data_IF_329088719052
#
_entry.id   IF_329088719052
#
_cell.length_a   1.000
_cell.length_b   1.000
_cell.length_c   1.000
_cell.angle_alpha   90.00
_cell.angle_beta   90.00
_cell.angle_gamma   90.00
#
_symmetry.space_group_name_H-M   'P 1'
#
loop_
_entity.id
_entity.type
_entity.pdbx_description
1 polymer ?
#
# COMPACT_ATOMS: atom_id res chain seq x y z
N UNK A 1 -2.80 -15.31 -18.49
CA UNK A 1 -2.32 -15.13 -17.10
C UNK A 1 -1.58 -14.49 -17.27
N UNK A 2 -1.61 -13.07 -16.70
CA UNK A 2 -0.40 -11.94 -16.12
C UNK A 2 -1.39 -11.56 -15.60
N UNK A 3 -1.11 -11.73 -14.14
CA UNK A 3 -1.92 -11.02 -13.09
C UNK A 3 -1.31 -9.83 -12.89
N UNK A 4 -1.73 -8.80 -13.10
CA UNK A 4 -1.02 -7.53 -12.82
C UNK A 4 -0.49 -7.38 -11.67
N UNK A 5 0.81 -7.02 -11.84
CA UNK A 5 2.22 -7.14 -10.72
C UNK A 5 1.92 -5.72 -10.03
N UNK A 6 0.83 -5.77 -9.04
CA UNK A 6 1.24 -4.92 -7.80
C UNK A 6 2.38 -5.88 -6.94
N UNK A 7 3.34 -5.51 -7.42
CA UNK A 7 4.93 -5.39 -6.76
C UNK A 7 5.14 -6.64 -5.79
N UNK A 8 5.90 -7.17 -7.18
CA UNK A 8 6.95 -8.41 -6.25
C UNK A 8 8.34 -7.08 -5.52
N UNK A 9 7.26 -6.87 -4.17
CA UNK A 9 7.94 -6.20 -3.22
C UNK A 9 9.90 -6.83 -3.22
N UNK A 10 10.93 -6.07 -3.14
CA UNK A 10 11.84 -6.52 -3.61
C UNK A 10 12.11 -7.75 -2.61
N UNK A 11 11.69 -9.11 -2.82
CA UNK A 11 12.59 -9.82 -1.93
C UNK A 11 13.88 -10.04 -2.26
N UNK A 12 14.47 -9.33 -1.94
CA UNK A 12 16.07 -10.72 -1.82
C UNK A 12 15.71 -11.70 -0.88
N UNK A 13 15.33 -12.49 -1.69
CA UNK A 13 15.27 -14.24 -0.70
C UNK A 13 16.51 -14.49 -0.47
N UNK A 14 16.39 -14.08 0.89
CA UNK A 14 18.11 -14.34 1.69
C UNK A 14 17.49 -15.52 2.45
N UNK A 15 17.02 -16.43 1.11
CA UNK A 15 17.04 -17.67 1.93
C UNK A 15 18.26 -17.82 2.85
N UNK A 16 17.91 -17.70 3.73
CA UNK A 16 18.30 -18.37 5.65
C UNK A 16 17.81 -20.19 5.08
N UNK A 17 19.03 -20.59 4.78
CA UNK A 17 19.02 -22.37 5.36
C UNK A 17 18.71 -22.37 6.90
N UNK A 18 18.48 -23.09 7.18
CA UNK A 18 18.35 -23.22 8.27
C UNK A 18 19.76 -23.72 8.86
N UNK A 19 20.26 -22.89 9.28
CA UNK A 19 21.79 -23.22 10.39
C UNK A 19 21.21 -24.27 11.24
N UNK A 20 21.37 -25.24 11.12
CA UNK A 20 21.62 -26.27 12.57
C UNK A 20 22.41 -26.00 13.62
N UNK A 21 21.22 -26.08 14.52
CA UNK A 21 22.13 -26.07 16.04
C UNK A 21 23.22 -26.73 16.18
N UNK A 22 24.50 -26.11 15.56
CA UNK A 22 25.98 -26.87 16.15
C UNK A 22 26.65 -25.28 15.92
N UNK A 23 27.32 -25.70 17.26
CA UNK A 23 28.21 -24.31 17.98
C UNK A 23 29.44 -23.94 16.66
N UNK A 24 29.42 -22.57 17.06
CA UNK A 24 30.60 -21.72 16.23
C UNK A 24 30.77 -22.04 14.85
N UNK A 25 30.14 -20.93 13.82
CA UNK A 25 30.67 -19.98 12.56
C UNK A 25 29.87 -21.19 11.18
N UNK A 26 29.06 -20.26 10.81
CA UNK A 26 28.74 -20.46 9.41
C UNK A 26 29.49 -19.94 8.40
N UNK A 27 29.97 -20.69 7.52
CA UNK A 27 31.13 -20.35 6.86
C UNK A 27 31.00 -19.06 5.46
N UNK A 28 31.89 -19.04 4.77
CA UNK A 28 32.19 -17.71 3.91
C UNK A 28 31.24 -18.04 2.48
N UNK A 29 30.95 -17.04 1.88
CA UNK A 29 30.76 -16.10 0.65
C UNK A 29 30.88 -14.43 1.09
N UNK A 30 32.31 -13.98 0.82
CA UNK A 30 32.32 -12.40 1.34
C UNK A 30 31.48 -11.57 2.57
N UNK A 31 32.73 -11.52 3.46
CA UNK A 31 32.78 -10.87 4.59
C UNK A 31 31.52 -10.80 5.70
N UNK A 32 30.39 -11.39 5.58
CA UNK A 32 28.95 -11.28 6.21
C UNK A 32 28.79 -12.25 6.72
N UNK A 33 29.34 -11.94 7.92
CA UNK A 33 29.31 -12.56 9.52
C UNK A 33 28.19 -12.44 9.93
N UNK A 34 26.86 -13.60 9.92
CA UNK A 34 25.79 -13.85 10.45
C UNK A 34 25.48 -13.89 11.79
N UNK A 35 25.27 -13.57 13.38
CA UNK A 35 25.23 -14.05 14.35
C UNK A 35 23.87 -14.00 14.78
N UNK A 36 23.39 -15.20 15.53
CA UNK A 36 22.41 -15.88 15.91
C UNK A 36 22.84 -15.93 17.55
N UNK A 37 21.02 -15.12 18.25
CA UNK A 37 21.48 -15.09 19.83
C UNK A 37 19.86 -15.84 20.04
N UNK A 38 19.99 -16.39 21.25
CA UNK A 38 18.42 -16.51 21.80
C UNK A 38 17.48 -15.59 22.78
N UNK A 39 18.99 -14.58 23.44
CA UNK A 39 18.31 -13.25 23.90
C UNK A 39 19.40 -12.60 23.61
N UNK A 40 18.77 -11.16 23.09
CA UNK A 40 19.84 -10.19 22.45
C UNK A 40 20.71 -10.21 23.07
N UNK A 41 21.01 -9.59 24.56
CA UNK A 41 21.85 -9.43 25.24
C UNK A 41 23.50 -10.04 25.47
N UNK A 42 22.84 -11.61 25.01
CA UNK A 42 24.16 -12.29 24.61
C UNK A 42 25.15 -12.03 23.58
N UNK A 43 24.40 -11.48 22.67
CA UNK A 43 25.18 -10.99 20.97
C UNK A 43 26.20 -10.04 21.74
N UNK A 44 25.83 -9.41 22.84
CA UNK A 44 26.53 -7.79 23.02
C UNK A 44 27.60 -8.21 24.29
N UNK A 45 28.60 -9.13 24.15
CA UNK A 45 30.09 -8.29 24.99
C UNK A 45 31.38 -8.40 23.66
N UNK A 46 30.65 -9.01 22.40
CA UNK A 46 32.02 -8.84 21.29
C UNK A 46 32.20 -7.52 20.41
N UNK A 47 33.15 -7.24 20.58
CA UNK A 47 32.47 -5.90 19.60
C UNK A 47 33.59 -6.65 17.94
N UNK A 48 32.00 -7.03 17.09
CA UNK A 48 32.60 -7.53 15.82
C UNK A 48 33.49 -6.73 14.70
N UNK A 49 34.47 -6.75 14.31
CA UNK A 49 35.14 -6.25 13.77
C UNK A 49 34.58 -6.40 12.42
N UNK A 50 34.24 -5.25 11.55
CA UNK A 50 33.49 -5.28 10.01
C UNK A 50 32.28 -5.30 10.57
N UNK A 51 31.48 -5.16 9.25
CA UNK A 51 30.05 -5.63 8.95
C UNK A 51 29.54 -6.99 9.36
N UNK A 52 28.22 -6.93 9.86
CA UNK A 52 27.98 -8.07 10.27
C UNK A 52 26.05 -7.83 10.66
N UNK A 53 25.71 -8.80 10.52
CA UNK A 53 24.17 -9.48 10.41
C UNK A 53 23.79 -10.02 11.48
N UNK A 54 22.51 -9.30 12.55
CA UNK A 54 22.13 -10.03 13.82
C UNK A 54 20.92 -10.53 13.46
N UNK A 55 20.67 -11.80 14.28
CA UNK A 55 19.40 -13.10 13.93
C UNK A 55 19.14 -13.22 15.62
N UNK A 56 17.66 -12.52 16.03
CA UNK A 56 17.55 -12.97 17.25
C UNK A 56 16.23 -13.18 16.97
N UNK A 57 15.66 -14.80 16.30
CA UNK A 57 14.20 -15.09 15.99
C UNK A 57 14.02 -15.68 17.06
N UNK A 58 12.73 -15.34 17.72
CA UNK A 58 12.18 -15.71 18.79
C UNK A 58 12.67 -15.52 19.74
N UNK A 59 13.79 -14.22 20.01
CA UNK A 59 14.18 -13.38 20.93
C UNK A 59 13.41 -13.50 21.98
N UNK A 60 13.77 -13.26 23.28
CA UNK A 60 12.99 -12.72 24.73
C UNK A 60 12.99 -11.13 25.22
N UNK A 61 12.57 -10.75 23.89
CA UNK A 61 12.64 -9.61 24.43
C UNK A 61 10.91 -8.99 24.11
N UNK A 62 10.11 -7.95 25.04
CA UNK A 62 9.62 -7.67 24.86
C UNK A 62 9.34 -6.23 24.34
N UNK A 63 10.43 -5.45 24.72
CA UNK A 63 10.24 -4.13 24.23
C UNK A 63 11.66 -3.81 23.97
N UNK A 64 11.99 -2.96 22.53
CA UNK A 64 13.05 -2.48 22.09
C UNK A 64 13.50 -0.54 23.00
N UNK A 65 14.31 -0.60 23.28
CA UNK A 65 14.89 0.15 24.28
C UNK A 65 15.97 1.38 23.46
N UNK A 66 16.56 2.33 24.01
CA UNK A 66 17.84 2.61 23.75
C UNK A 66 19.10 2.52 24.31
N UNK A 67 19.07 1.27 24.83
CA UNK A 67 19.65 0.01 26.39
C UNK A 67 20.00 -1.08 25.30
N UNK A 68 18.67 -1.17 23.96
CA UNK A 68 18.57 -2.69 23.66
C UNK A 68 19.84 -3.05 22.58
N UNK A 69 20.99 -2.05 22.00
CA UNK A 69 21.89 -2.09 21.38
C UNK A 69 22.77 -1.44 21.85
N UNK A 70 23.97 -1.91 23.02
CA UNK A 70 25.01 -1.00 23.06
C UNK A 70 25.77 -1.40 22.14
N UNK A 71 27.20 -0.33 21.64
CA UNK A 71 28.19 -0.68 20.69
C UNK A 71 27.76 -1.40 19.34
N UNK A 72 27.18 -0.95 18.68
CA UNK A 72 26.66 -1.83 17.29
C UNK A 72 26.69 -0.77 16.10
N UNK A 73 27.64 -0.26 15.74
CA UNK A 73 27.70 1.26 14.94
C UNK A 73 27.75 0.68 13.61
N UNK A 74 28.27 -1.21 13.57
CA UNK A 74 28.42 -1.80 12.29
C UNK A 74 27.39 -3.10 11.73
N UNK A 75 26.39 -3.02 12.53
CA UNK A 75 25.06 -3.61 12.40
C UNK A 75 24.90 -3.30 11.42
N UNK A 76 24.93 -4.06 9.98
CA UNK A 76 23.48 -4.20 9.02
C UNK A 76 22.84 -4.56 8.30
N UNK A 77 22.38 -5.57 9.26
CA UNK A 77 21.19 -6.37 9.20
C UNK A 77 20.74 -6.82 10.70
N UNK A 78 19.42 -6.67 10.83
CA UNK A 78 18.76 -7.20 12.54
C UNK A 78 17.64 -7.62 11.67
N UNK A 79 17.45 -8.99 12.22
CA UNK A 79 16.50 -9.73 12.16
C UNK A 79 15.79 -9.92 13.66
N UNK A 80 14.44 -9.72 14.19
CA UNK A 80 13.93 -10.11 15.39
C UNK A 80 12.23 -10.40 15.28
N UNK A 81 11.99 -11.12 13.96
CA UNK A 81 10.54 -11.78 13.42
C UNK A 81 10.51 -12.35 14.35
N UNK A 82 9.43 -13.16 14.85
CA UNK A 82 8.58 -13.89 15.54
C UNK A 82 9.13 -13.55 16.96
N UNK A 83 9.60 -12.80 17.50
CA UNK A 83 9.83 -12.25 18.76
C UNK A 83 8.87 -12.41 19.93
N UNK A 84 8.09 -12.06 19.78
CA UNK A 84 6.54 -11.52 20.55
C UNK A 84 7.26 -10.47 21.24
N UNK A 85 7.66 -9.21 20.49
CA UNK A 85 7.99 -7.27 20.52
C UNK A 85 6.33 -6.98 20.59
N UNK A 86 6.31 -6.09 21.98
CA UNK A 86 5.20 -5.28 22.11
C UNK A 86 5.14 -3.91 21.84
N UNK A 87 6.26 -3.62 21.91
CA UNK A 87 6.51 -1.85 22.05
C UNK A 87 7.79 -1.62 21.62
N UNK A 88 8.21 -0.42 20.64
CA UNK A 88 9.10 -0.11 20.50
C UNK A 88 9.05 1.37 21.04
N UNK A 89 10.38 1.74 22.09
CA UNK A 89 10.99 3.06 22.91
C UNK A 89 11.08 4.27 21.50
N UNK A 90 11.39 5.48 22.37
CA UNK A 90 12.24 6.55 21.78
C UNK A 90 13.61 6.05 21.51
N UNK A 91 14.37 6.33 20.63
CA UNK A 91 15.88 6.11 19.93
C UNK A 91 16.30 4.57 20.37
N UNK A 92 14.91 3.75 20.23
CA UNK A 92 15.19 2.71 20.85
C UNK A 92 16.91 2.32 19.41
N UNK A 93 16.56 2.45 18.11
CA UNK A 93 17.82 2.25 17.32
C UNK A 93 18.60 3.43 17.45
N UNK A 94 18.77 4.26 17.87
CA UNK A 94 19.98 5.51 17.47
C UNK A 94 21.03 4.71 17.73
N UNK A 95 21.66 3.79 17.80
CA UNK A 95 23.42 3.59 17.85
C UNK A 95 23.53 2.58 16.52
N UNK A 96 22.47 2.37 16.30
CA UNK A 96 22.39 1.45 14.64
C UNK A 96 22.50 2.02 13.27
N UNK A 97 23.89 2.61 13.35
CA UNK A 97 24.45 4.03 12.55
C UNK A 97 24.56 3.29 11.16
N UNK A 98 24.72 2.67 10.90
CA UNK A 98 25.17 1.46 9.61
C UNK A 98 24.30 0.78 9.26
N UNK A 99 22.70 0.39 10.13
CA UNK A 99 21.64 -0.25 9.89
C UNK A 99 21.00 -0.34 8.93
N UNK A 100 20.87 -0.96 7.26
CA UNK A 100 20.15 -0.94 6.20
C UNK A 100 18.90 -1.78 5.72
N UNK A 101 18.86 -3.25 7.04
CA UNK A 101 17.74 -4.10 7.15
C UNK A 101 17.42 -4.17 8.49
N UNK A 102 16.05 -3.85 8.41
CA UNK A 102 15.42 -4.29 10.42
C UNK A 102 14.04 -5.07 10.11
N UNK A 103 14.47 -6.44 10.26
CA UNK A 103 13.26 -6.79 10.49
C UNK A 103 12.21 -7.52 11.85
N UNK A 104 11.10 -6.77 11.63
CA UNK A 104 10.37 -6.81 12.71
C UNK A 104 8.69 -7.64 12.71
N UNK A 105 8.91 -8.07 11.58
CA UNK A 105 7.28 -8.72 10.85
C UNK A 105 7.18 -9.86 11.73
N UNK A 106 5.82 -10.45 12.03
CA UNK A 106 5.04 -11.19 12.68
C UNK A 106 5.46 -11.22 14.57
N UNK A 107 5.26 -9.76 14.88
CA UNK A 107 5.32 -9.76 16.33
C UNK A 107 4.06 -9.32 17.17
N UNK A 108 4.14 -8.90 18.15
CA UNK A 108 3.48 -8.49 18.78
C UNK A 108 3.06 -6.67 19.18
N UNK A 109 3.78 -6.23 18.46
CA UNK A 109 4.08 -4.85 18.36
C UNK A 109 2.47 -3.99 18.05
N UNK A 110 2.19 -3.49 19.48
CA UNK A 110 0.47 -2.25 19.78
C UNK A 110 1.74 -0.54 19.63
N UNK A 111 2.38 -0.52 19.37
CA UNK A 111 3.41 0.95 19.53
C UNK A 111 4.45 1.17 18.88
N UNK A 112 4.92 2.23 18.89
CA UNK A 112 5.81 2.78 17.93
C UNK A 112 6.12 4.55 18.59
N UNK A 113 7.11 4.21 19.82
CA UNK A 113 6.80 6.14 20.23
C UNK A 113 7.57 6.54 19.08
N UNK A 114 7.39 8.18 19.38
CA UNK A 114 8.17 9.31 18.24
C UNK A 114 9.34 8.87 18.30
N UNK A 115 10.08 9.15 17.84
CA UNK A 115 11.63 8.95 17.30
C UNK A 115 12.47 8.09 17.38
N UNK A 116 11.52 6.65 17.61
CA UNK A 116 12.11 5.53 17.95
C UNK A 116 13.33 5.15 16.98
N UNK A 117 12.85 5.17 15.53
CA UNK A 117 14.11 5.25 14.27
C UNK A 117 15.12 6.28 14.14
N UNK A 118 15.20 7.26 15.05
CA UNK A 118 16.20 8.36 15.01
C UNK A 118 17.23 8.38 15.14
N UNK A 119 18.03 9.29 13.80
CA UNK A 119 18.90 8.85 13.04
C UNK A 119 19.41 8.37 12.83
N UNK A 120 18.24 7.09 11.74
CA UNK A 120 18.86 6.12 10.56
C UNK A 120 18.59 6.67 9.40
N UNK A 121 19.64 6.44 8.83
CA UNK A 121 19.68 7.63 7.22
C UNK A 121 20.42 6.73 5.66
N UNK A 122 20.65 5.08 6.62
CA UNK A 122 20.82 4.32 5.18
C UNK A 122 19.86 3.28 5.18
N UNK A 123 18.50 3.20 5.44
CA UNK A 123 18.02 2.04 5.50
C UNK A 123 17.59 1.92 4.68
N UNK A 124 17.54 0.94 3.80
CA UNK A 124 16.59 0.35 2.75
C UNK A 124 15.42 -0.56 2.77
N UNK A 125 14.95 -1.21 4.26
CA UNK A 125 14.08 -2.00 4.28
C UNK A 125 13.79 -1.66 5.71
N UNK A 126 12.50 -1.63 6.22
CA UNK A 126 11.88 -1.82 7.27
C UNK A 126 10.53 -3.00 7.20
N UNK A 127 10.46 -3.84 7.72
CA UNK A 127 9.44 -4.64 7.74
C UNK A 127 8.58 -4.34 9.13
N UNK A 128 7.38 -4.29 9.34
CA UNK A 128 6.55 -4.12 10.65
C UNK A 128 5.62 -4.50 10.29
N UNK A 129 5.22 -5.10 9.00
CA UNK A 129 3.79 -6.48 8.81
C UNK A 129 3.96 -7.44 9.86
N UNK A 130 2.15 -7.78 9.40
CA UNK A 130 2.06 -8.33 10.69
C UNK A 130 2.26 -8.15 12.24
N UNK A 131 1.71 -7.31 12.78
CA UNK A 131 1.87 -6.76 14.01
C UNK A 131 0.43 -6.10 14.35
N UNK A 132 0.69 -5.71 15.57
CA UNK A 132 -1.07 -5.07 16.49
C UNK A 132 -0.74 -3.60 16.19
N UNK A 133 -0.18 -2.55 15.29
CA UNK A 133 0.21 -1.38 15.61
C UNK A 133 -1.66 -1.02 15.38
N UNK A 134 -2.19 -0.21 16.14
CA UNK A 134 -3.60 0.00 15.97
C UNK A 134 -3.75 1.69 15.72
N UNK A 135 -2.46 3.04 16.87
CA UNK A 135 -2.53 3.89 16.99
C UNK A 135 -0.71 4.12 16.40
N UNK A 136 -1.33 5.15 14.91
CA UNK A 136 -0.13 5.42 14.71
C UNK A 136 0.29 7.07 14.73
N UNK A 137 0.84 7.25 15.63
CA UNK A 137 1.02 8.88 16.15
C UNK A 137 1.95 9.49 15.11
N UNK A 138 1.94 10.70 15.02
CA UNK A 138 2.59 11.94 14.08
C UNK A 138 4.62 11.80 15.20
N UNK A 139 5.28 11.35 14.18
CA UNK A 139 6.82 10.94 13.99
C UNK A 139 7.02 9.75 14.93
N UNK A 140 6.11 8.90 14.53
CA UNK A 140 6.78 7.22 14.83
C UNK A 140 8.01 6.88 13.89
N UNK A 141 7.94 7.73 12.75
CA UNK A 141 9.00 6.95 11.69
C UNK A 141 9.85 8.39 11.24
N UNK A 142 9.54 9.66 12.24
CA UNK A 142 10.64 10.45 12.16
C UNK A 142 12.19 10.60 11.76
N UNK A 143 12.77 11.26 11.12
CA UNK A 143 14.14 10.87 10.57
C UNK A 143 14.57 9.64 9.98
N UNK A 144 13.54 8.70 9.91
CA UNK A 144 13.69 7.35 9.23
C UNK A 144 14.11 7.79 7.79
N UNK A 145 15.11 7.52 7.11
CA UNK A 145 15.45 7.50 5.68
C UNK A 145 15.51 6.16 5.12
N UNK A 146 14.59 5.62 4.85
CA UNK A 146 14.07 4.06 4.03
C UNK A 146 14.02 3.90 3.19
N UNK A 147 13.97 3.28 2.29
CA UNK A 147 13.77 3.29 0.72
C UNK A 147 12.29 2.81 0.80
N UNK A 148 11.83 1.10 1.38
CA UNK A 148 10.91 0.48 2.02
C UNK A 148 10.45 0.45 3.48
N UNK A 149 9.09 0.75 3.53
CA UNK A 149 8.92 0.24 4.90
C UNK A 149 7.36 -0.22 4.55
N UNK A 150 6.95 -1.19 5.03
CA UNK A 150 5.33 -2.41 5.14
C UNK A 150 5.55 -2.32 6.30
N UNK A 151 4.18 -1.65 6.47
CA UNK A 151 3.16 -1.81 7.69
C UNK A 151 1.68 -2.67 7.20
N UNK A 152 1.98 -3.34 6.43
CA UNK A 152 0.24 -3.72 6.22
C UNK A 152 0.50 -5.55 7.16
N UNK A 153 -1.41 -5.41 7.36
CA UNK A 153 -1.64 -6.60 8.21
C UNK A 153 -1.12 -6.12 9.99
N UNK A 154 -1.95 -4.40 10.04
CA UNK A 154 -1.98 -3.82 11.25
C UNK A 154 -3.18 -3.65 11.81
N UNK A 155 -3.04 -2.68 12.23
CA UNK A 155 -4.46 -2.50 13.13
C UNK A 155 -4.35 -1.06 12.93
N UNK A 156 -4.15 -0.04 12.21
CA UNK A 156 -3.96 1.34 12.13
C UNK A 156 -5.67 1.75 11.20
N UNK A 157 -5.76 2.74 12.15
CA UNK A 157 -7.33 3.26 11.60
C UNK A 157 -7.48 4.75 11.22
N UNK A 158 -6.71 5.51 11.51
CA UNK A 158 -6.28 6.87 11.53
C UNK A 158 -4.90 7.26 10.66
N UNK A 159 -5.38 7.98 9.83
CA UNK A 159 -3.68 8.48 9.26
C UNK A 159 -3.82 10.07 9.55
N UNK A 160 -3.59 10.74 11.05
CA UNK A 160 -3.22 11.76 11.02
C UNK A 160 -2.17 12.92 10.19
N UNK A 161 -3.01 14.04 10.11
CA UNK A 161 -1.71 14.95 10.06
C UNK A 161 -0.36 14.75 9.90
N UNK A 162 0.70 15.40 9.23
CA UNK A 162 1.87 15.12 9.13
C UNK A 162 2.29 13.69 10.06
N UNK A 163 1.72 12.94 9.36
CA UNK A 163 2.15 11.13 9.95
C UNK A 163 3.65 10.92 9.73
N UNK A 164 4.07 11.28 8.76
CA UNK A 164 5.03 11.07 7.94
C UNK A 164 6.33 12.01 8.03
N UNK A 165 6.08 13.33 8.81
CA UNK A 165 7.14 14.34 8.71
C UNK A 165 8.06 14.18 8.88
N UNK A 166 9.09 14.48 8.33
CA UNK A 166 10.69 14.26 8.06
C UNK A 166 11.44 13.21 7.28
N UNK A 167 10.56 12.33 7.02
CA UNK A 167 10.76 10.71 6.24
C UNK A 167 10.65 11.15 5.17
N UNK A 168 11.70 12.05 4.62
CA UNK A 168 11.97 12.02 3.12
C UNK A 168 12.52 10.95 1.90
N UNK A 169 12.78 9.72 2.89
CA UNK A 169 13.82 8.68 2.06
C UNK A 169 12.67 7.33 1.60
N UNK A 170 11.39 7.88 1.53
CA UNK A 170 10.27 6.79 1.26
C UNK A 170 10.34 6.52 -0.01
N UNK A 171 10.50 5.42 -0.32
CA UNK A 171 10.00 4.99 -2.25
C UNK A 171 8.94 4.27 -2.26
N UNK A 172 8.34 3.42 -1.42
CA UNK A 172 7.61 2.48 -1.33
C UNK A 172 7.01 2.30 0.37
N UNK A 173 6.18 2.57 0.44
CA UNK A 173 5.15 2.59 1.62
C UNK A 173 4.03 1.44 1.61
N UNK A 174 3.59 0.37 1.96
CA UNK A 174 2.85 -0.09 1.94
C UNK A 174 1.66 0.13 3.80
N UNK A 175 0.62 0.50 3.08
CA UNK A 175 -0.36 0.37 4.72
C UNK A 175 -1.38 -0.57 4.24
N UNK A 176 -1.82 -1.23 3.35
CA UNK A 176 -2.73 -2.01 2.98
C UNK A 176 -2.40 -3.50 3.95
N UNK A 177 -4.17 -3.48 4.14
CA UNK A 177 -4.69 -4.80 4.89
C UNK A 177 -4.86 -4.23 6.21
N UNK A 178 -5.00 -3.11 6.96
CA UNK A 178 -5.09 -2.68 8.13
C UNK A 178 -7.11 -1.89 8.11
N UNK A 179 -7.19 -1.15 8.87
CA UNK A 179 -8.27 -0.16 9.76
C UNK A 179 -8.89 0.62 8.64
N UNK A 180 -7.97 1.37 8.26
CA UNK A 180 -7.84 2.90 8.17
C UNK A 180 -9.39 3.20 7.43
N UNK A 181 -9.67 4.37 8.49
CA UNK A 181 -11.04 4.61 7.88
C UNK A 181 -11.03 6.49 7.26
N UNK A 182 -10.07 7.09 7.79
CA UNK A 182 -10.10 8.30 7.77
C UNK A 182 -8.41 8.61 7.55
N UNK A 183 -8.17 9.56 6.38
CA UNK A 183 -7.09 10.37 5.87
C UNK A 183 -7.21 11.55 5.84
N UNK A 184 -6.43 12.37 7.05
CA UNK A 184 -5.92 13.48 7.17
C UNK A 184 -5.73 14.30 6.13
N UNK A 185 -6.02 15.90 5.50
CA UNK A 185 -5.77 15.98 4.20
C UNK A 185 -3.38 16.22 4.11
N UNK A 186 -3.09 16.34 5.30
CA UNK A 186 -1.75 16.19 5.52
C UNK A 186 -1.25 15.35 5.81
N UNK A 187 -1.59 13.98 5.60
CA UNK A 187 -1.51 13.08 6.42
C UNK A 187 -0.04 12.52 5.59
N UNK A 188 0.07 12.50 4.25
CA UNK A 188 1.39 12.42 3.74
C UNK A 188 2.40 13.51 3.20
N UNK A 189 2.12 14.51 4.26
CA UNK A 189 2.99 15.91 4.01
C UNK A 189 4.42 14.81 4.84
N UNK A 190 5.57 14.86 4.25
CA UNK A 190 7.02 14.85 4.03
C UNK A 190 7.32 13.33 3.23
N UNK A 191 6.02 13.05 2.27
CA UNK A 191 6.79 11.57 1.56
C UNK A 191 6.71 12.37 0.41
N UNK A 192 7.55 13.16 -0.10
CA UNK A 192 7.82 13.91 -1.28
C UNK A 192 8.64 13.09 -2.67
N UNK A 193 9.01 11.98 -1.95
CA UNK A 193 10.21 11.20 -2.98
C UNK A 193 9.08 9.55 -3.03
N UNK A 194 8.08 9.91 -2.20
CA UNK A 194 7.37 8.15 -2.58
C UNK A 194 6.99 8.34 -4.06
N UNK A 195 6.95 6.74 -4.72
CA UNK A 195 7.09 6.31 -5.69
C UNK A 195 5.78 5.28 -5.96
N UNK A 196 5.48 4.71 -4.44
CA UNK A 196 4.50 3.94 -4.41
C UNK A 196 3.94 3.90 -3.11
N UNK A 197 2.48 4.01 -3.21
CA UNK A 197 1.53 3.71 -2.28
C UNK A 197 0.31 2.39 -2.02
N UNK A 198 0.67 1.99 -1.19
CA UNK A 198 -0.20 0.61 -0.72
C UNK A 198 -1.29 1.30 -0.06
N UNK A 199 -2.25 1.42 -0.10
CA UNK A 199 -3.78 1.49 0.50
C UNK A 199 -4.82 0.05 1.04
N UNK A 200 -4.52 -0.77 0.17
CA UNK A 200 -5.48 -1.63 -0.45
C UNK A 200 -6.00 -2.37 0.95
N UNK A 201 -7.24 -3.02 0.75
CA UNK A 201 -7.95 -3.63 1.59
C UNK A 201 -8.20 -2.73 2.83
N UNK A 202 -8.50 -1.73 3.15
CA UNK A 202 -8.60 -0.96 4.18
C UNK A 202 -10.26 -0.52 4.62
N UNK A 203 -10.73 0.72 5.28
CA UNK A 203 -12.07 0.78 5.46
C UNK A 203 -11.89 1.97 4.75
N UNK A 204 -11.38 2.59 4.14
CA UNK A 204 -11.26 3.88 3.53
C UNK A 204 -13.32 4.56 2.45
N UNK A 205 -13.41 5.22 2.88
CA UNK A 205 -14.67 5.91 2.24
C UNK A 205 -14.81 7.04 1.72
N UNK A 206 -14.29 8.03 2.22
CA UNK A 206 -14.03 9.71 1.72
C UNK A 206 -12.87 10.27 1.50
N UNK A 207 -12.53 10.78 0.57
CA UNK A 207 -11.28 11.22 0.74
C UNK A 207 -11.15 12.53 0.11
N UNK A 208 -10.81 13.27 1.04
CA UNK A 208 -11.00 14.70 1.15
C UNK A 208 -10.15 15.40 -0.11
N UNK A 209 -10.68 16.69 -0.32
CA UNK A 209 -9.76 17.23 -1.65
C UNK A 209 -8.37 17.21 -1.61
N UNK A 210 -7.39 17.28 -2.54
CA UNK A 210 -5.64 17.24 -1.95
C UNK A 210 -5.11 16.55 -1.07
N UNK A 211 -6.02 15.56 -1.01
CA UNK A 211 -5.28 14.48 -0.07
C UNK A 211 -3.98 13.72 -0.08
N UNK A 212 -3.77 14.01 -1.47
CA UNK A 212 -2.52 13.42 -2.23
C UNK A 212 -1.14 14.62 -2.73
N UNK A 213 -2.02 15.76 -2.10
CA UNK A 213 -1.43 16.92 -2.96
C UNK A 213 0.35 17.09 -2.57
N UNK A 214 1.02 16.46 -1.98
CA UNK A 214 2.58 16.15 -1.33
C UNK A 214 3.33 15.39 -2.54
N UNK A 215 2.30 14.28 -2.63
CA UNK A 215 2.65 13.72 -3.42
C UNK A 215 3.15 13.34 -5.34
N UNK A 216 4.32 13.92 -5.24
CA UNK A 216 4.32 14.66 -6.75
C UNK A 216 5.10 13.68 -7.30
N UNK A 217 6.21 12.63 -6.87
CA UNK A 217 6.80 11.57 -7.25
C UNK A 217 6.24 10.38 -7.88
N UNK A 218 4.77 10.00 -7.43
CA UNK A 218 4.25 9.02 -7.22
C UNK A 218 3.69 8.58 -8.33
N UNK A 219 4.84 6.71 -8.73
CA UNK A 219 3.73 6.39 -9.91
C UNK A 219 2.88 5.46 -9.80
N UNK A 220 2.42 4.98 -8.66
CA UNK A 220 1.45 4.09 -8.28
C UNK A 220 1.10 4.28 -7.21
N UNK A 221 -0.89 4.08 -7.12
CA UNK A 221 -1.56 4.38 -5.99
C UNK A 221 -2.62 2.81 -6.18
N UNK A 222 -2.37 2.48 -5.36
CA UNK A 222 -3.19 1.35 -4.99
C UNK A 222 -4.65 1.56 -3.78
N UNK A 223 -5.98 1.64 -4.40
CA UNK A 223 -6.97 1.87 -3.39
C UNK A 223 -7.72 0.45 -3.35
N UNK A 224 -7.25 -0.18 -4.20
CA UNK A 224 -8.37 -1.41 -4.04
C UNK A 224 -9.30 -2.19 -2.65
N UNK A 225 -9.90 -2.71 -2.87
CA UNK A 225 -10.80 -3.29 -1.73
C UNK A 225 -10.91 -2.55 -0.45
N UNK A 226 -11.41 -0.70 -0.78
CA UNK A 226 -11.93 -0.05 0.24
C UNK A 226 -13.43 0.01 -0.24
N UNK A 227 -13.63 1.30 0.49
CA UNK A 227 -15.60 1.68 0.53
C UNK A 227 -15.29 2.49 -0.16
N UNK A 228 -15.06 3.24 -0.99
CA UNK A 228 -14.80 4.74 -1.53
C UNK A 228 -16.15 4.37 -3.01
N UNK A 229 -17.07 5.59 -2.17
CA UNK A 229 -18.50 5.29 -3.24
C UNK A 229 -18.26 6.34 -4.24
N UNK A 230 -17.63 7.81 -4.22
CA UNK A 230 -17.41 9.15 -5.27
C UNK A 230 -16.32 9.48 -4.63
N UNK A 231 -15.95 10.30 -5.83
CA UNK A 231 -14.45 11.22 -6.18
C UNK A 231 -15.01 13.00 -6.39
N UNK A 232 -14.57 13.55 -5.57
CA UNK A 232 -14.51 15.19 -5.48
C UNK A 232 -13.32 15.92 -6.69
N UNK A 233 -13.72 16.70 -7.76
CA UNK A 233 -12.94 16.75 -8.54
C UNK A 233 -11.73 17.70 -7.80
N UNK A 234 -10.13 17.43 -7.95
CA UNK A 234 -9.43 17.91 -7.28
C UNK A 234 -8.93 16.92 -5.97
N UNK A 235 -9.07 15.91 -5.96
CA UNK A 235 -9.20 14.52 -4.87
C UNK A 235 -8.09 14.30 -5.29
N UNK A 236 -7.52 14.34 -6.64
CA UNK A 236 -5.96 13.21 -6.72
C UNK A 236 -5.22 14.37 -7.29
N UNK A 237 -5.41 15.57 -6.72
CA UNK A 237 -4.08 16.98 -7.50
C UNK A 237 -3.05 16.29 -6.65
N UNK A 238 -2.24 16.86 -7.13
CA UNK A 238 -0.47 16.73 -6.60
C UNK A 238 0.07 15.78 -7.67
N UNK A 239 -1.02 14.37 -7.62
CA UNK A 239 -0.53 13.33 -8.32
C UNK A 239 0.04 13.20 -9.81
N UNK A 240 0.82 14.36 -10.46
CA UNK A 240 1.27 14.58 -11.74
C UNK A 240 1.93 13.70 -12.28
N UNK A 241 2.68 12.33 -11.80
CA UNK A 241 3.13 11.54 -12.46
C UNK A 241 3.33 10.36 -12.62
N UNK A 242 1.07 9.95 -11.82
CA UNK A 242 0.93 9.05 -11.26
C UNK A 242 0.79 8.07 -12.89
N UNK A 243 1.16 7.00 -13.13
CA UNK A 243 1.27 5.63 -13.83
C UNK A 243 0.25 5.10 -14.00
N UNK A 244 -0.05 4.39 -12.65
CA UNK A 244 -1.04 3.25 -12.37
C UNK A 244 -1.82 3.56 -11.25
N UNK A 245 -3.57 3.68 -11.56
CA UNK A 245 -4.50 3.66 -10.46
C UNK A 245 -5.25 2.61 -10.48
N UNK A 246 -5.21 2.35 -9.03
CA UNK A 246 -6.36 1.52 -8.81
C UNK A 246 -7.32 1.43 -7.83
N UNK A 247 -8.39 1.11 -8.49
CA UNK A 247 -9.57 1.40 -7.69
C UNK A 247 -10.71 0.52 -7.51
N UNK A 248 -9.88 -0.68 -7.89
CA UNK A 248 -11.19 -2.02 -8.13
C UNK A 248 -11.75 -2.01 -6.70
N UNK A 249 -12.75 -3.03 -6.27
CA UNK A 249 -13.44 -3.52 -5.52
C UNK A 249 -13.52 -2.73 -4.81
N UNK A 250 -14.22 -1.48 -5.17
CA UNK A 250 -14.58 -0.68 -4.18
C UNK A 250 -16.43 -0.17 -4.36
N UNK A 251 -17.09 0.94 -3.93
CA UNK A 251 -18.64 1.20 -4.33
C UNK A 251 -18.55 2.33 -5.16
N UNK A 252 -17.78 2.45 -6.20
CA UNK A 252 -18.30 3.76 -7.47
C UNK A 252 -19.61 3.38 -8.18
N UNK A 253 -20.27 4.02 -8.38
CA UNK A 253 -21.27 3.90 -8.88
C UNK A 253 -21.64 4.44 -10.20
N UNK A 254 -20.78 5.67 -10.58
CA UNK A 254 -20.66 6.62 -11.49
C UNK A 254 -19.40 7.13 -11.50
N UNK A 255 -19.12 6.93 -12.42
CA UNK A 255 -17.16 7.32 -12.95
C UNK A 255 -17.06 8.46 -13.70
N UNK A 256 -16.97 9.81 -13.19
CA UNK A 256 -16.27 10.79 -13.91
C UNK A 256 -15.22 10.85 -14.39
N UNK A 257 -14.85 11.28 -15.32
CA UNK A 257 -12.97 11.37 -16.50
C UNK A 257 -12.55 12.49 -15.31
N UNK A 258 -13.53 13.62 -14.75
CA UNK A 258 -12.92 14.78 -14.62
C UNK A 258 -11.93 14.64 -13.43
N UNK A 259 -12.05 13.46 -12.93
CA UNK A 259 -11.33 13.26 -11.60
C UNK A 259 -9.60 12.93 -11.87
N UNK A 260 -9.41 12.62 -13.00
CA UNK A 260 -8.38 11.98 -13.83
C UNK A 260 -7.21 13.25 -14.28
N UNK A 261 -8.15 14.84 -14.59
CA UNK A 261 -7.35 15.99 -14.14
C UNK A 261 -5.54 16.39 -14.50
N UNK A 262 -5.16 15.68 -12.96
CA UNK A 262 -4.32 15.92 -12.57
C UNK A 262 -2.79 14.89 -13.54
N UNK A 263 -3.91 13.45 -14.37
CA UNK A 263 -2.50 12.77 -14.21
C UNK A 263 -1.90 13.30 -15.56
N UNK A 264 -1.12 13.54 -15.60
CA UNK A 264 0.23 13.84 -17.56
C UNK A 264 0.53 12.43 -18.46
N UNK A 265 0.71 11.23 -17.09
CA UNK A 265 1.16 10.18 -17.97
C UNK A 265 0.70 8.98 -17.35
N UNK A 266 -0.58 9.22 -17.26
CA UNK A 266 -1.35 7.82 -16.55
C UNK A 266 -1.55 6.63 -18.15
N UNK A 267 -0.44 5.52 -17.43
CA UNK A 267 -1.26 4.42 -18.87
C UNK A 267 -1.76 3.15 -17.72
N UNK A 268 -2.52 3.03 -16.88
CA UNK A 268 -3.27 2.19 -16.40
C UNK A 268 -4.48 2.47 -15.48
N UNK A 269 -5.59 2.37 -15.48
CA UNK A 269 -6.35 2.36 -14.69
C UNK A 269 -7.45 1.32 -14.56
N UNK A 270 -7.50 0.90 -13.17
CA UNK A 270 -8.18 -0.19 -13.10
C UNK A 270 -9.44 0.01 -12.16
N UNK A 271 -10.78 0.03 -12.66
CA UNK A 271 -12.54 0.25 -11.90
C UNK A 271 -13.19 -0.85 -11.66
N UNK A 272 -12.52 -2.16 -11.84
CA UNK A 272 -13.48 -3.23 -11.36
C UNK A 272 -13.87 -3.83 -10.66
N UNK A 273 -14.76 -4.55 -10.41
CA UNK A 273 -15.38 -4.42 -9.25
C UNK A 273 -16.22 -3.75 -8.32
N UNK A 274 -16.60 -3.05 -9.01
CA UNK A 274 -17.53 -1.71 -8.67
C UNK A 274 -18.95 -1.77 -8.93
N UNK A 275 -19.73 -0.72 -8.70
CA UNK A 275 -21.07 -0.77 -9.05
C UNK A 275 -21.07 0.22 -9.97
N UNK A 276 -20.15 0.61 -10.95
CA UNK A 276 -20.24 1.33 -12.37
C UNK A 276 -21.26 0.88 -13.07
N UNK A 277 -22.54 1.96 -13.23
CA UNK A 277 -23.50 1.27 -14.13
C UNK A 277 -23.68 2.58 -15.61
N UNK A 278 -22.81 3.78 -15.44
CA UNK A 278 -22.37 4.72 -16.94
C UNK A 278 -20.95 5.23 -16.02
N UNK A 279 -19.93 5.32 -17.21
CA UNK A 279 -18.96 6.03 -17.59
C UNK A 279 -19.00 6.45 -18.96
N UNK A 280 -18.69 7.43 -19.34
CA UNK A 280 -18.09 8.34 -20.17
C UNK A 280 -16.55 8.27 -20.21
N UNK A 281 -16.42 7.42 -21.59
CA UNK A 281 -14.62 7.20 -22.31
C UNK A 281 -14.70 8.08 -22.51
N UNK A 282 -14.82 9.24 -23.40
CA UNK A 282 -14.76 10.43 -24.00
C UNK A 282 -13.85 11.51 -22.84
N UNK A 283 -14.76 11.63 -21.91
CA UNK A 283 -14.05 12.45 -20.55
C UNK A 283 -13.02 11.58 -20.03
N UNK A 284 -12.46 10.26 -20.19
CA UNK A 284 -11.19 9.77 -19.53
C UNK A 284 -10.31 9.63 -20.48
N UNK A 285 -10.81 9.66 -22.11
CA UNK A 285 -9.85 9.66 -23.19
C UNK A 285 -9.39 11.21 -23.00
N UNK A 286 -10.24 12.16 -23.32
CA UNK A 286 -9.64 13.58 -23.16
C UNK A 286 -8.47 13.91 -21.91
N UNK A 287 -9.03 13.26 -20.75
CA UNK A 287 -8.26 14.03 -19.43
C UNK A 287 -7.03 12.97 -19.38
N UNK A 288 -6.95 11.80 -19.64
CA UNK A 288 -5.89 10.62 -20.08
C UNK A 288 -5.55 9.99 -21.22
N UNK A 289 -4.95 10.80 -22.34
CA UNK A 289 -4.93 10.43 -23.60
C UNK A 289 -3.65 9.68 -23.94
N UNK A 290 -2.73 9.58 -22.85
CA UNK A 290 -1.41 8.13 -22.69
C UNK A 290 -1.87 6.69 -21.93
N UNK A 291 -3.35 6.89 -21.63
CA UNK A 291 -3.83 5.31 -21.12
C UNK A 291 -4.08 4.41 -22.07
N UNK A 292 -3.26 3.41 -21.35
CA UNK A 292 -3.09 1.94 -22.28
C UNK A 292 -3.56 0.90 -22.23
N UNK A 293 -4.37 1.36 -20.75
CA UNK A 293 -4.92 0.22 -20.40
C UNK A 293 -6.05 0.11 -19.57
N UNK A 294 -7.22 -0.04 -19.44
CA UNK A 294 -8.47 -0.15 -18.73
C UNK A 294 -9.39 -1.44 -18.40
N UNK A 295 -9.28 -1.24 -16.88
CA UNK A 295 -10.18 -2.72 -16.63
C UNK A 295 -11.70 -2.11 -15.54
N UNK A 296 -12.62 -2.68 -16.45
CA UNK A 296 -14.16 -2.64 -16.02
C UNK A 296 -14.46 -3.42 -15.40
N UNK A 297 -14.33 -4.82 -15.61
CA UNK A 297 -15.21 -5.90 -15.07
C UNK A 297 -15.60 -5.99 -14.05
N UNK A 298 -16.69 -6.97 -13.67
CA UNK A 298 -17.31 -6.84 -12.44
C UNK A 298 -17.88 -5.40 -12.36
N UNK A 299 -18.70 -4.74 -13.15
CA UNK A 299 -19.61 -3.77 -12.71
C UNK A 299 -20.67 -3.96 -13.18
N UNK A 300 -21.70 -2.87 -12.90
CA UNK A 300 -23.28 -2.99 -13.44
C UNK A 300 -23.63 -2.33 -14.82
N UNK A 301 -22.46 -2.66 -15.60
CA UNK A 301 -22.91 -2.12 -17.04
C UNK A 301 -23.65 -2.95 -17.80
N UNK A 302 -24.81 -1.79 -18.78
CA UNK A 302 -25.73 -2.49 -19.89
C UNK A 302 -24.73 -3.06 -21.19
N UNK A 303 -25.42 -4.25 -21.61
CA UNK A 303 -24.33 -4.42 -22.70
C UNK A 303 -24.44 -3.31 -23.71
N UNK A 304 -25.01 -2.99 -23.94
CA UNK A 304 -24.95 -1.57 -25.46
C UNK A 304 -24.22 -0.76 -24.83
N UNK A 305 -23.87 -0.05 -23.67
CA UNK A 305 -22.96 1.01 -23.02
C UNK A 305 -21.51 0.32 -22.97
N UNK A 306 -21.27 -1.31 -22.27
CA UNK A 306 -20.05 -1.64 -22.64
C UNK A 306 -19.34 -2.17 -23.71
N UNK A 307 -20.61 -2.53 -24.85
CA UNK A 307 -20.12 -2.51 -26.17
C UNK A 307 -19.65 -1.09 -26.98
N UNK A 308 -20.10 0.06 -26.59
CA UNK A 308 -19.78 1.39 -26.79
C UNK A 308 -18.40 1.65 -26.45
N UNK A 309 -18.47 1.39 -25.13
CA UNK A 309 -17.13 2.06 -24.43
C UNK A 309 -16.33 0.80 -25.11
N UNK A 310 -16.23 -0.49 -25.25
CA UNK A 310 -15.29 -0.98 -25.95
C UNK A 310 -14.78 -0.77 -27.12
N UNK A 311 -16.00 -0.36 -28.14
CA UNK A 311 -15.46 0.24 -29.34
C UNK A 311 -14.54 1.62 -29.38
N UNK A 312 -14.79 2.35 -28.82
CA UNK A 312 -14.50 3.39 -28.27
C UNK A 312 -12.74 3.75 -27.77
N UNK A 313 -12.77 2.48 -27.18
CA UNK A 313 -11.18 2.50 -26.47
C UNK A 313 -10.20 1.90 -27.50
N UNK A 314 -11.15 0.99 -28.46
CA UNK A 314 -10.31 0.17 -29.30
C UNK A 314 -9.61 0.95 -30.52
N UNK A 315 -10.77 1.66 -30.60
CA UNK A 315 -10.18 2.58 -31.79
C UNK A 315 -9.22 4.11 -31.15
N UNK A 316 -9.06 3.80 -29.95
CA UNK A 316 -8.06 5.00 -29.04
C UNK A 316 -6.86 3.64 -28.99
N UNK A 317 -6.52 2.54 -29.40
CA UNK A 317 -5.11 2.18 -29.10
C UNK A 317 -5.54 1.53 -27.89
N UNK A 318 -6.48 1.76 -26.74
CA UNK A 318 -6.66 1.37 -25.13
C UNK A 318 -7.10 -0.06 -24.87
N UNK A 319 -6.03 -1.07 -24.13
CA UNK A 319 -6.63 -2.30 -24.11
C UNK A 319 -7.50 -2.27 -23.00
N UNK A 320 -8.88 -2.44 -23.26
CA UNK A 320 -9.88 -2.88 -22.38
C UNK A 320 -9.54 -4.73 -21.93
N UNK A 321 -9.24 -4.80 -20.47
CA UNK A 321 -8.99 -5.96 -20.41
C UNK A 321 -9.95 -6.64 -19.43
N UNK A 322 -10.18 -7.85 -19.47
CA UNK A 322 -10.99 -9.08 -18.40
C UNK A 322 -9.96 -9.44 -17.48
N UNK A 323 -10.44 -9.78 -16.58
CA UNK A 323 -9.88 -11.59 -15.65
C UNK A 323 -11.17 -12.34 -15.62
N UNK A 324 -10.77 -13.41 -15.21
CA UNK A 324 -12.19 -14.00 -14.38
C UNK A 324 -12.81 -13.65 -13.78
N UNK A 325 -14.15 -13.47 -14.51
CA UNK A 325 -15.08 -12.50 -13.81
C UNK A 325 -15.61 -13.15 -12.32
N UNK A 326 -16.21 -12.73 -11.70
CA UNK A 326 -17.01 -13.30 -10.19
C UNK A 326 -17.96 -14.14 -10.76
N UNK A 327 -18.66 -13.30 -12.24
CA UNK A 327 -20.10 -13.64 -12.95
C UNK A 327 -19.75 -14.77 -14.20
N UNK A 328 -20.49 -16.02 -14.14
CA UNK A 328 -20.25 -17.00 -14.72
C UNK A 328 -20.89 -16.99 -16.32
N UNK A 329 -21.66 -15.78 -16.48
CA UNK A 329 -21.93 -15.22 -17.59
C UNK A 329 -20.95 -14.03 -18.39
N UNK A 330 -20.28 -14.54 -19.28
CA UNK A 330 -19.34 -13.59 -19.88
C UNK A 330 -20.15 -13.25 -21.33
N UNK A 331 -20.21 -11.84 -21.98
CA UNK A 331 -21.67 -11.65 -22.41
C UNK A 331 -20.72 -10.81 -23.66
N UNK A 332 -20.06 -9.78 -23.44
CA UNK A 332 -19.13 -8.71 -24.15
C UNK A 332 -17.83 -9.35 -23.76
N UNK A 333 -16.95 -9.25 -25.07
CA UNK A 333 -15.67 -9.64 -24.69
C UNK A 333 -14.99 -10.38 -23.27
N UNK A 334 -15.94 -11.64 -23.03
CA UNK A 334 -15.75 -11.92 -21.89
C UNK A 334 -15.41 -11.50 -20.37
N UNK A 335 -16.41 -9.66 -20.67
CA UNK A 335 -16.72 -9.28 -19.41
C UNK A 335 -18.67 -8.90 -19.35
N UNK A 336 -18.83 -9.36 -17.87
CA UNK A 336 -20.25 -9.27 -18.13
C UNK A 336 -21.09 -8.03 -17.79
N UNK A 337 -21.98 -8.52 -18.53
CA UNK A 337 -22.67 -6.98 -18.65
C UNK A 337 -24.36 -7.66 -18.20
N UNK A 338 -25.31 -6.26 -18.02
CA UNK A 338 -27.13 -6.63 -17.43
C UNK A 338 -27.41 -6.25 -19.52
N UNK A 339 -28.39 -7.39 -19.46
CA UNK A 339 -28.58 -7.17 -20.51
C UNK A 339 -30.36 -6.88 -20.24
N UNK A 340 -30.45 -5.54 -20.63
CA UNK A 340 -31.64 -4.97 -19.85
C UNK A 340 -32.26 -4.99 -21.65
N UNK A 341 -33.48 -5.67 -21.87
CA UNK A 341 -34.09 -5.70 -22.56
C UNK A 341 -35.49 -4.36 -21.97
N UNK A 342 -35.23 -3.68 -22.53
CA UNK A 342 -35.99 -2.35 -21.60
C UNK A 342 -37.31 -2.10 -22.74
N UNK A 343 -38.09 -2.72 -22.35
CA UNK A 343 -39.49 -2.70 -22.56
C UNK A 343 -40.18 -1.30 -22.23
N UNK A 344 -40.13 -1.01 -21.17
CA UNK A 344 -40.50 0.48 -20.79
C UNK A 344 -39.74 1.48 -19.98
N UNK A 345 -39.82 2.78 -20.25
CA UNK A 345 -39.15 3.62 -19.94
C UNK A 345 -38.43 3.65 -18.05
N UNK A 346 -40.01 2.94 -17.64
CA UNK A 346 -39.85 3.00 -15.86
C UNK A 346 -38.90 2.93 -15.29
N UNK A 347 -38.27 1.43 -15.87
CA UNK A 347 -37.35 0.47 -15.21
C UNK A 347 -36.06 1.13 -15.04
N UNK A 348 -35.81 2.10 -15.84
CA UNK A 348 -34.35 2.52 -15.43
C UNK A 348 -34.18 3.42 -14.34
N UNK A 349 -34.97 4.54 -14.09
CA UNK A 349 -35.54 5.10 -13.40
C UNK A 349 -35.58 4.46 -11.70
N UNK A 350 -36.16 3.00 -11.85
CA UNK A 350 -36.26 2.93 -10.72
C UNK A 350 -35.51 1.20 -10.52
N UNK A 351 -34.28 1.04 -11.18
CA UNK A 351 -32.62 0.34 -11.21
C UNK A 351 -31.67 1.69 -10.38
N UNK A 352 -32.05 2.71 -11.12
CA UNK A 352 -31.34 3.63 -10.73
C UNK A 352 -31.83 4.04 -9.32
N UNK A 353 -33.17 4.20 -8.61
CA UNK A 353 -33.53 4.17 -6.91
C UNK A 353 -32.75 2.94 -6.44
N UNK A 354 -32.97 1.75 -6.92
CA UNK A 354 -31.85 0.55 -6.02
C UNK A 354 -30.83 0.53 -6.01
N UNK A 355 -29.95 0.95 -7.33
CA UNK A 355 -28.40 1.36 -7.07
C UNK A 355 -28.09 2.34 -6.63
N UNK A 356 -29.07 3.45 -6.12
CA UNK A 356 -28.74 4.82 -5.37
C UNK A 356 -29.21 4.23 -3.80
N UNK A 357 -30.12 3.39 -3.97
CA UNK A 357 -30.70 2.86 -2.55
C UNK A 357 -29.40 2.13 -1.70
N UNK A 358 -29.27 1.13 -2.63
CA UNK A 358 -27.87 0.05 -2.25
C UNK A 358 -26.64 1.47 -1.92
N UNK A 359 -26.52 2.22 -2.70
CA UNK A 359 -25.21 2.77 -2.71
C UNK A 359 -25.52 4.16 -1.13
N UNK A 360 -26.84 4.21 -0.75
CA UNK A 360 -26.91 5.17 0.25
C UNK A 360 -26.97 4.29 1.67
N UNK A 361 -27.60 3.00 1.79
CA UNK A 361 -27.06 2.01 2.74
C UNK A 361 -25.91 1.57 2.94
N UNK A 362 -24.77 1.81 1.74
CA UNK A 362 -23.18 1.82 1.74
C UNK A 362 -23.11 2.91 2.31
N UNK A 363 -23.32 4.01 2.15
CA UNK A 363 -23.02 5.50 2.92
C UNK A 363 -23.03 5.42 4.24
N UNK A 364 -24.19 4.60 4.51
CA UNK A 364 -24.78 4.65 6.11
C UNK A 364 -23.78 3.92 6.89
N UNK A 365 -23.01 2.92 6.13
CA UNK A 365 -22.16 2.53 6.67
C UNK A 365 -20.30 2.71 6.25
N UNK A 366 -20.08 3.86 5.69
CA UNK A 366 -19.43 5.22 5.92
C UNK A 366 -19.26 5.58 7.87
#
# INVERSE_FOLDING_TARGET
MKDILFILISGILIIFGDCAETQNGCDYEHDIRTYFCKNIHDAFPNVFYGNYHLQCVKCNIRTFTNRTFPYTNNLVSFNASESGIRAIAWRAFSSLTNIQYIYLQNNEIQEIAPDAFWGLRQVYEVHLENNHLENAVPGFLNDLEANTVLLNNNKIKTLPNSLFGGSLGFLILDLSKNFIKTVHEDAFFGLENLEVLNLENNHICHLTLGVFKHLHTLRQLNLADNKLTKFTIGTFSGLTNLNTLNLANNSVSVFDGNILIPFDHMSRLDLSGNGIYYLDANSIHVNVPTLKTLRIDDNLLSCIHLINIIQFFKKMHVQVINTVGRYHVQNVNGIACTEMILTHPVEFEQFLIVAKDDTKKSIQYC
#
